data_IF_047597012493
#
_entry.id   IF_047597012493
#
_cell.length_a   1.000
_cell.length_b   1.000
_cell.length_c   1.000
_cell.angle_alpha   90.00
_cell.angle_beta   90.00
_cell.angle_gamma   90.00
#
_symmetry.space_group_name_H-M   'P 1'
#
loop_
_entity.id
_entity.type
_entity.pdbx_description
1 polymer ?
#
# COMPACT_ATOMS: atom_id res chain seq x y z
N UNK A 1 -13.80 1.33 -3.18
CA UNK A 1 -12.27 0.93 -2.88
C UNK A 1 -12.42 -0.13 -2.45
N UNK A 2 -11.58 -1.67 -3.02
CA UNK A 2 -11.56 -2.80 -2.50
C UNK A 2 -10.18 -2.25 -0.91
N UNK A 3 -10.29 -2.68 -0.09
CA UNK A 3 -9.37 -3.00 0.85
C UNK A 3 -8.07 -4.03 0.56
N UNK A 4 -8.50 -4.91 -0.60
CA UNK A 4 -7.65 -6.01 0.20
C UNK A 4 -6.67 -5.67 -1.35
N UNK A 5 -6.82 -4.90 -2.18
CA UNK A 5 -6.43 -4.59 -3.25
C UNK A 5 -4.96 -3.37 -3.22
N UNK A 6 -5.53 -2.78 -1.86
CA UNK A 6 -4.62 -1.52 -1.12
C UNK A 6 -3.05 -2.23 -0.94
N UNK A 7 -2.82 -3.32 -0.43
CA UNK A 7 -1.66 -4.38 0.25
C UNK A 7 -1.01 -4.38 -1.22
N UNK A 8 -1.28 -4.79 -2.06
CA UNK A 8 -1.12 -5.72 -3.43
C UNK A 8 -0.49 -4.17 -3.94
N UNK A 9 -1.06 -3.18 -4.51
CA UNK A 9 -0.67 -2.07 -4.86
C UNK A 9 0.35 -1.04 -3.71
N UNK A 10 0.42 -1.45 -2.19
CA UNK A 10 1.38 -1.13 -1.79
C UNK A 10 3.11 -1.68 -1.93
N UNK A 11 3.03 -2.66 -2.06
CA UNK A 11 3.77 -3.90 -2.74
C UNK A 11 4.58 -2.86 -3.80
N UNK A 12 3.71 -2.93 -5.21
CA UNK A 12 4.00 -2.94 -6.56
C UNK A 12 5.13 -1.25 -6.11
N UNK A 13 4.19 0.10 -5.15
CA UNK A 13 5.12 1.12 -5.19
C UNK A 13 6.01 0.61 -4.18
N UNK A 14 6.48 -0.02 -3.29
CA UNK A 14 7.61 -0.19 -2.29
C UNK A 14 8.72 -0.86 -3.13
N UNK A 15 8.83 -1.78 -3.93
CA UNK A 15 9.59 -2.16 -5.41
C UNK A 15 10.02 -1.45 -6.10
N UNK A 16 9.01 -1.04 -6.63
CA UNK A 16 9.47 0.38 -7.57
C UNK A 16 10.27 1.73 -6.97
N UNK A 17 10.35 2.03 -5.86
CA UNK A 17 11.01 2.67 -4.67
C UNK A 17 12.26 1.94 -4.39
N UNK A 18 12.62 0.51 -4.71
CA UNK A 18 13.54 -0.13 -4.20
C UNK A 18 13.63 -0.23 -2.64
N UNK A 19 12.53 -0.21 -1.75
CA UNK A 19 12.61 -0.53 -0.47
C UNK A 19 12.53 -2.03 -0.47
N UNK A 20 12.83 -2.70 0.66
CA UNK A 20 12.72 -3.74 1.35
C UNK A 20 11.85 -3.26 2.17
N UNK A 21 10.78 -4.35 2.32
CA UNK A 21 9.20 -4.44 3.64
C UNK A 21 9.99 -4.16 5.06
N UNK A 22 11.48 -4.39 5.22
CA UNK A 22 12.33 -3.96 7.20
C UNK A 22 12.49 -2.16 7.09
N UNK A 23 12.47 -1.95 5.66
CA UNK A 23 13.13 -0.60 5.25
C UNK A 23 11.41 0.31 5.52
N UNK A 24 10.69 0.14 4.54
CA UNK A 24 8.84 0.27 4.70
C UNK A 24 8.76 0.32 6.16
N UNK A 25 8.75 -0.82 7.03
CA UNK A 25 7.76 -0.68 8.55
C UNK A 25 8.63 -0.29 9.48
N UNK A 26 9.76 0.39 9.55
CA UNK A 26 10.86 0.69 10.52
C UNK A 26 10.15 1.66 11.10
N UNK A 27 10.13 1.24 12.43
CA UNK A 27 9.32 2.10 13.53
C UNK A 27 7.55 2.37 13.31
N UNK A 28 6.96 1.63 12.57
CA UNK A 28 5.82 1.72 12.37
C UNK A 28 4.59 -0.19 12.72
N UNK A 29 5.56 -1.19 12.14
CA UNK A 29 5.15 -1.90 12.57
C UNK A 29 6.74 -3.45 12.10
N UNK A 30 5.57 -4.49 12.56
CA UNK A 30 7.00 -5.72 12.56
C UNK A 30 6.47 -6.06 10.60
N UNK A 31 7.80 -6.67 10.21
CA UNK A 31 7.90 -7.14 9.10
C UNK A 31 6.87 -8.58 8.79
N UNK A 32 6.31 -8.88 9.33
CA UNK A 32 5.47 -9.64 9.08
C UNK A 32 4.27 -9.03 9.15
N UNK A 33 3.64 -8.28 9.32
CA UNK A 33 2.83 -7.29 9.28
C UNK A 33 2.24 -6.21 7.90
N UNK A 34 3.73 -6.10 7.79
CA UNK A 34 3.41 -5.70 6.25
C UNK A 34 3.61 -6.43 5.37
N UNK A 35 3.87 -8.01 5.65
CA UNK A 35 4.54 -8.62 4.26
C UNK A 35 2.86 -9.79 4.53
N UNK A 36 1.75 -9.97 5.92
CA UNK A 36 0.79 -9.82 5.14
C UNK A 36 -0.39 -8.82 4.91
N UNK A 37 -0.14 -7.53 4.66
CA UNK A 37 -1.09 -6.94 4.21
C UNK A 37 -0.24 -7.16 2.67
N UNK A 38 0.85 -7.00 2.49
CA UNK A 38 1.14 -7.14 0.90
C UNK A 38 0.51 -8.38 0.22
N UNK A 39 0.42 -9.31 1.04
CA UNK A 39 -0.13 -10.33 0.25
C UNK A 39 -1.57 -10.43 0.38
N UNK A 40 -2.38 -9.56 0.78
CA UNK A 40 -3.73 -9.15 1.18
C UNK A 40 -4.62 -10.15 2.46
N UNK A 41 -3.86 -10.80 2.69
CA UNK A 41 -3.66 -11.33 4.22
C UNK A 41 -4.45 -10.98 5.54
N UNK A 42 -3.70 -9.71 5.18
CA UNK A 42 -4.57 -8.40 6.81
C UNK A 42 -5.07 -7.13 5.69
N UNK A 43 -5.78 -6.44 6.18
CA UNK A 43 -6.54 -5.39 5.82
C UNK A 43 -5.55 -4.36 6.51
N UNK A 44 -5.17 -3.24 5.48
CA UNK A 44 -4.12 -2.53 6.20
C UNK A 44 -5.19 -0.78 6.82
N UNK A 45 -4.34 -0.69 7.85
CA UNK A 45 -5.56 0.22 8.64
C UNK A 45 -5.38 1.80 7.66
N UNK A 46 -5.61 2.91 7.93
CA UNK A 46 -5.41 4.12 8.09
C UNK A 46 -4.42 4.81 7.88
N UNK A 47 -3.57 4.57 9.36
CA UNK A 47 -2.68 4.78 10.23
C UNK A 47 -1.95 4.45 9.32
N UNK A 48 -1.48 3.15 9.06
CA UNK A 48 -0.92 2.20 8.66
C UNK A 48 -0.50 2.92 7.15
N UNK A 49 -1.19 2.63 6.10
CA UNK A 49 -1.51 2.94 5.26
C UNK A 49 -1.00 5.00 5.11
N UNK A 50 -1.35 5.71 5.52
CA UNK A 50 -0.71 7.25 5.38
C UNK A 50 0.86 7.07 5.89
N UNK A 51 1.22 6.41 6.47
CA UNK A 51 2.82 6.39 7.18
C UNK A 51 3.34 5.85 6.10
N UNK A 52 3.01 4.51 5.36
CA UNK A 52 4.09 3.89 4.54
C UNK A 52 3.55 4.49 3.00
N UNK A 53 2.79 5.43 2.91
CA UNK A 53 2.84 6.15 1.81
C UNK A 53 3.36 7.38 2.21
N UNK A 54 3.64 8.26 2.81
CA UNK A 54 4.30 9.12 3.18
C UNK A 54 6.03 8.82 3.06
N UNK A 55 6.30 7.80 3.26
CA UNK A 55 7.78 6.88 2.66
C UNK A 55 7.95 6.32 1.29
N UNK A 56 7.05 6.94 0.85
CA UNK A 56 6.55 6.55 -0.56
C UNK A 56 6.88 7.50 -1.28
N UNK A 57 6.79 8.63 -0.61
CA UNK A 57 6.50 10.06 -1.30
C UNK A 57 5.29 10.29 -1.71
N UNK A 58 4.07 9.81 -1.59
CA UNK A 58 2.40 9.52 -1.67
C UNK A 58 1.73 9.72 -0.91
N UNK A 59 0.88 10.55 -1.51
CA UNK A 59 -0.72 11.21 -0.64
C UNK A 59 -1.58 9.94 -0.48
N UNK A 60 -2.85 9.89 0.55
CA UNK A 60 -3.99 8.97 0.06
C UNK A 60 -4.68 9.71 -0.71
N UNK A 61 -4.81 11.12 -0.80
CA UNK A 61 -6.40 11.02 -1.59
C UNK A 61 -5.81 11.65 -3.62
N UNK A 62 -4.20 11.32 -3.96
CA UNK A 62 -3.70 10.59 -4.95
C UNK A 62 -4.35 9.52 -5.49
N UNK A 63 -4.32 8.55 -4.05
CA UNK A 63 -4.47 6.93 -4.25
C UNK A 63 -5.82 6.71 -4.59
N UNK A 64 -6.95 7.65 -3.94
CA UNK A 64 -8.02 7.30 -4.19
C UNK A 64 -8.54 7.52 -5.74
N UNK A 65 -8.05 8.45 -6.17
CA UNK A 65 -8.01 9.22 -7.33
C UNK A 65 -7.27 7.62 -8.43
N UNK A 66 -6.14 6.59 -8.59
CA UNK A 66 -5.10 5.95 -8.79
C UNK A 66 -6.10 4.93 -8.78
N UNK A 67 -7.01 4.77 -7.84
CA UNK A 67 -7.89 3.35 -7.38
C UNK A 67 -8.73 3.30 -8.51
N UNK A 68 -9.47 4.62 -8.30
CA UNK A 68 -10.75 4.92 -9.26
C UNK A 68 -10.36 4.38 -10.46
N UNK A 69 -9.13 5.27 -11.26
CA UNK A 69 -8.94 5.21 -12.57
C UNK A 69 -8.69 3.82 -13.21
N UNK A 70 -7.66 2.66 -12.57
CA UNK A 70 -7.00 1.49 -12.58
C UNK A 70 -8.62 0.38 -12.26
N UNK A 71 -9.61 1.00 -11.57
CA UNK A 71 -10.63 -0.14 -11.37
C UNK A 71 -11.57 0.12 -12.30
N UNK A 72 -11.72 1.65 -13.08
CA UNK A 72 -12.43 1.91 -13.98
C UNK A 72 -12.13 0.77 -14.96
N UNK A 73 -10.79 0.82 -15.81
CA UNK A 73 -10.05 0.22 -16.59
C UNK A 73 -10.32 -1.21 -16.37
N UNK A 74 -10.57 -1.79 -15.36
CA UNK A 74 -10.84 -3.50 -15.15
C UNK A 74 -12.24 -4.18 -15.45
N UNK A 75 -13.06 -3.15 -15.50
CA UNK A 75 -14.71 -3.23 -15.36
C UNK A 75 -14.92 -3.28 -17.09
N UNK A 76 -14.29 -2.93 -18.30
CA UNK A 76 -14.44 -3.03 -19.41
C UNK A 76 -13.62 -3.79 -19.88
#
# INVERSE_FOLDING_TARGET
MNLEKLGIMLRELREEKGLSQSELCRGVCKKKDLSKIELGERVIDAFWLDCFLSRLGKSVDKLEFILTEKDYFFTL
#
